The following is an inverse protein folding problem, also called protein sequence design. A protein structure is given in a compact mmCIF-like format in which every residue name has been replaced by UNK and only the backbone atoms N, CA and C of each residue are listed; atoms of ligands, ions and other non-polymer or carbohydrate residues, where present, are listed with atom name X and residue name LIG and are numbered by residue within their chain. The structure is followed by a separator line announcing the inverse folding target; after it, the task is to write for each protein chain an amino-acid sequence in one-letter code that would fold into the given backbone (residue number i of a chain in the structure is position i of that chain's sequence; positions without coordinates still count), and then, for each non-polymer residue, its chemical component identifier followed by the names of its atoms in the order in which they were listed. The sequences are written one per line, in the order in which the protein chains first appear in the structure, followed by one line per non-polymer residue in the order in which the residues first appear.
data_IF_004784938630
#
_entry.id   IF_004784938630
#
_cell.length_a   1.000
_cell.length_b   1.000
_cell.length_c   1.000
_cell.angle_alpha   90.00
_cell.angle_beta   90.00
_cell.angle_gamma   90.00
#
_symmetry.space_group_name_H-M   'P 1'
#
loop_
_entity.id
_entity.type
_entity.pdbx_description
1 polymer ?
#
# COMPACT_ATOMS: atom_id res chain seq x y z
N UNK A 1 -17.62 -14.28 -13.98
CA UNK A 1 -19.15 -13.69 -14.26
C UNK A 1 -19.94 -14.84 -14.62
N UNK A 2 -21.27 -14.83 -13.88
CA UNK A 2 -22.11 -16.15 -14.34
C UNK A 2 -22.88 -15.81 -15.70
N UNK A 3 -22.50 -16.83 -16.65
CA UNK A 3 -23.10 -16.77 -18.10
C UNK A 3 -24.30 -15.86 -18.14
N UNK A 4 -25.43 -16.31 -17.24
CA UNK A 4 -26.89 -15.55 -17.30
C UNK A 4 -26.74 -14.18 -17.15
N UNK A 5 -26.12 -13.50 -16.15
CA UNK A 5 -25.50 -12.47 -15.76
C UNK A 5 -25.04 -11.54 -17.55
N UNK A 6 -24.00 -12.28 -17.35
CA UNK A 6 -23.13 -11.91 -18.94
C UNK A 6 -24.43 -11.78 -20.19
N UNK A 7 -24.98 -12.68 -20.60
CA UNK A 7 -26.19 -12.40 -21.02
C UNK A 7 -27.26 -11.19 -21.41
N UNK A 8 -27.31 -11.17 -19.52
CA UNK A 8 -28.73 -10.27 -19.86
C UNK A 8 -27.63 -9.25 -19.76
N UNK A 9 -26.21 -8.36 -19.57
CA UNK A 9 -25.85 -7.30 -19.94
C UNK A 9 -25.45 -7.02 -21.41
N UNK A 10 -25.27 -8.16 -21.79
CA UNK A 10 -25.14 -7.75 -23.41
C UNK A 10 -26.38 -7.34 -24.27
N UNK A 11 -27.90 -7.85 -23.73
CA UNK A 11 -29.17 -8.01 -24.02
C UNK A 11 -29.44 -6.46 -23.85
N UNK A 12 -28.84 -5.97 -22.14
CA UNK A 12 -29.45 -4.50 -22.41
C UNK A 12 -28.58 -3.41 -22.93
N UNK A 13 -27.28 -3.65 -23.37
CA UNK A 13 -26.39 -2.84 -24.07
C UNK A 13 -26.88 -2.90 -25.60
N UNK A 14 -27.17 -3.69 -26.49
CA UNK A 14 -28.07 -3.92 -27.08
C UNK A 14 -29.60 -3.60 -27.52
N UNK A 15 -30.07 -3.25 -26.34
CA UNK A 15 -31.25 -2.59 -26.53
C UNK A 15 -31.29 -0.88 -26.36
N UNK A 16 -29.99 -0.97 -25.18
CA UNK A 16 -29.93 1.09 -25.45
C UNK A 16 -29.21 1.42 -26.81
N UNK A 17 -28.56 0.61 -27.57
CA UNK A 17 -27.51 0.84 -29.15
C UNK A 17 -28.74 1.09 -29.83
N UNK A 18 -29.57 0.27 -30.04
CA UNK A 18 -31.00 0.37 -30.96
C UNK A 18 -32.16 1.29 -30.41
N UNK A 19 -32.12 1.85 -29.40
CA UNK A 19 -32.69 2.58 -28.88
C UNK A 19 -32.29 4.42 -28.93
N UNK A 20 -31.04 4.02 -29.02
CA UNK A 20 -30.24 5.21 -29.50
C UNK A 20 -29.94 6.25 -28.33
N UNK A 21 -29.96 5.39 -27.01
CA UNK A 21 -29.63 6.17 -26.11
C UNK A 21 -28.49 5.75 -24.92
N UNK A 22 -28.70 6.21 -23.64
CA UNK A 22 -27.58 5.72 -22.80
C UNK A 22 -28.47 5.30 -21.16
N UNK A 23 -27.67 4.75 -20.03
CA UNK A 23 -28.47 4.69 -18.93
C UNK A 23 -28.02 6.39 -18.69
N UNK A 24 -29.36 7.01 -18.54
CA UNK A 24 -29.46 8.06 -17.92
C UNK A 24 -30.54 8.09 -16.48
N UNK A 25 -29.84 9.04 -15.57
CA UNK A 25 -31.33 9.31 -14.43
C UNK A 25 -32.32 9.80 -14.69
N UNK A 26 -33.44 9.57 -14.34
CA UNK A 26 -34.96 10.75 -14.66
C UNK A 26 -34.84 12.16 -14.65
N UNK A 27 -33.68 12.76 -13.62
CA UNK A 27 -33.40 14.08 -13.74
C UNK A 27 -32.41 14.08 -13.75
N UNK A 28 -32.11 15.99 -13.44
CA UNK A 28 -30.61 16.17 -13.74
C UNK A 28 -30.50 16.55 -11.94
N UNK A 29 -29.36 16.15 -11.64
CA UNK A 29 -29.23 16.01 -10.53
C UNK A 29 -27.85 17.17 -9.87
N UNK A 30 -27.98 17.64 -9.33
CA UNK A 30 -27.03 18.73 -8.78
C UNK A 30 -25.78 18.43 -7.58
N UNK A 31 -24.53 18.17 -7.46
CA UNK A 31 -23.64 17.65 -6.36
C UNK A 31 -23.29 19.21 -6.42
N UNK A 32 -23.12 19.22 -4.66
CA UNK A 32 -21.98 20.44 -4.27
C UNK A 32 -20.50 19.97 -4.25
N UNK A 33 -19.64 21.06 -5.13
CA UNK A 33 -17.91 20.62 -5.14
C UNK A 33 -17.86 20.99 -4.17
N UNK A 34 -18.12 21.29 -2.99
CA UNK A 34 -17.80 21.68 -1.89
C UNK A 34 -16.65 20.75 -1.00
N UNK A 35 -17.63 19.31 -1.56
CA UNK A 35 -17.58 17.83 -1.05
C UNK A 35 -15.92 17.67 -2.02
N UNK A 36 -15.67 17.80 -2.74
CA UNK A 36 -14.60 17.95 -3.33
C UNK A 36 -13.24 19.10 -2.36
N UNK A 37 -13.91 20.15 -2.44
CA UNK A 37 -12.50 21.01 -2.07
C UNK A 37 -12.54 21.21 -0.74
N UNK A 38 -13.24 20.65 -0.04
CA UNK A 38 -13.39 20.50 1.51
C UNK A 38 -12.17 20.11 2.74
N UNK A 39 -11.01 21.08 2.78
CA UNK A 39 -9.94 20.13 3.76
C UNK A 39 -10.43 19.41 5.21
N UNK A 40 -11.67 20.02 5.23
CA UNK A 40 -12.29 19.02 6.77
C UNK A 40 -12.72 17.97 6.04
N UNK A 41 -12.93 17.62 5.30
CA UNK A 41 -13.69 16.21 4.61
C UNK A 41 -12.50 15.53 4.25
N UNK A 42 -11.38 16.17 3.57
CA UNK A 42 -10.25 15.37 2.58
C UNK A 42 -9.45 14.92 4.43
N UNK A 43 -9.56 15.26 5.55
CA UNK A 43 -8.68 15.41 6.44
C UNK A 43 -9.52 14.29 7.19
N UNK A 44 -11.09 14.49 7.00
CA UNK A 44 -11.89 13.34 7.54
C UNK A 44 -11.69 12.15 6.75
N UNK A 45 -11.39 11.95 5.60
CA UNK A 45 -11.41 10.67 4.68
C UNK A 45 -10.27 10.48 5.38
N UNK A 46 -8.84 11.40 5.04
CA UNK A 46 -7.90 11.06 5.29
C UNK A 46 -7.41 10.18 6.61
N UNK A 47 -7.90 10.48 7.92
CA UNK A 47 -7.69 9.92 9.13
C UNK A 47 -9.08 8.16 9.29
N UNK A 48 -10.26 8.85 8.95
CA UNK A 48 -11.18 7.95 8.95
C UNK A 48 -10.79 6.62 8.01
N UNK A 49 -10.65 6.70 6.78
CA UNK A 49 -10.43 5.91 5.52
C UNK A 49 -9.17 5.51 5.58
N UNK A 50 -8.09 6.37 4.60
CA UNK A 50 -7.01 6.19 3.99
C UNK A 50 -5.92 5.29 4.87
N UNK A 51 -5.85 6.19 6.37
CA UNK A 51 -5.55 5.57 7.48
C UNK A 51 -5.83 4.27 7.81
N UNK A 52 -7.05 3.52 7.90
CA UNK A 52 -7.49 3.03 8.84
C UNK A 52 -7.82 1.55 8.10
N UNK A 53 -7.99 2.05 6.59
CA UNK A 53 -8.38 0.54 5.82
C UNK A 53 -7.08 0.05 4.96
N UNK A 54 -6.72 -0.99 4.58
CA UNK A 54 -5.82 -1.60 3.24
C UNK A 54 -5.86 -0.57 2.60
N UNK A 55 -4.36 0.25 2.09
CA UNK A 55 -4.51 0.58 1.17
C UNK A 55 -3.03 0.15 -0.14
N UNK A 56 -3.32 0.23 -1.14
CA UNK A 56 -2.38 0.18 -2.03
C UNK A 56 -0.74 1.08 -1.87
N UNK A 57 0.49 0.31 -0.90
CA UNK A 57 1.61 0.84 -1.07
C UNK A 57 2.72 0.54 -2.26
N UNK A 58 2.58 -0.03 -2.98
CA UNK A 58 3.28 -0.40 -4.08
C UNK A 58 2.38 -1.98 -4.88
N UNK A 59 3.30 -2.14 -6.25
CA UNK A 59 3.00 -3.38 -6.81
C UNK A 59 3.84 -4.40 -6.96
N UNK A 60 3.97 -5.56 -6.75
CA UNK A 60 4.92 -6.83 -6.27
C UNK A 60 6.08 -6.72 -7.17
N UNK A 61 6.02 -6.29 -8.35
CA UNK A 61 7.49 -5.73 -9.38
C UNK A 61 8.53 -4.61 -9.12
N UNK A 62 7.71 -4.05 -8.25
CA UNK A 62 8.55 -2.60 -7.72
C UNK A 62 9.79 -3.31 -6.59
N UNK A 63 8.96 -4.54 -5.72
CA UNK A 63 10.10 -4.82 -5.10
C UNK A 63 10.21 -6.78 -5.25
N UNK A 64 10.74 -6.87 -6.15
CA UNK A 64 10.66 -8.31 -6.36
C UNK A 64 11.55 -9.22 -5.86
N UNK A 65 13.25 -8.71 -5.74
CA UNK A 65 13.79 -9.25 -5.15
C UNK A 65 14.40 -9.17 -3.73
N UNK A 66 15.09 -9.56 -2.38
CA UNK A 66 15.40 -9.53 -1.38
C UNK A 66 16.51 -8.37 -1.31
N UNK A 67 15.58 -7.06 -0.29
CA UNK A 67 16.87 -5.98 -0.14
C UNK A 67 16.16 -4.48 -1.03
N UNK A 68 15.02 -5.01 -2.25
CA UNK A 68 14.52 -3.74 -3.03
C UNK A 68 13.69 -3.32 -2.16
N UNK A 69 13.34 -2.05 -2.51
CA UNK A 69 12.36 -1.10 -1.50
C UNK A 69 11.82 -0.05 -2.40
N UNK A 70 10.78 0.06 -1.56
CA UNK A 70 10.28 1.57 -2.40
C UNK A 70 9.78 2.29 -1.09
N UNK A 71 10.05 4.01 -1.45
CA UNK A 71 9.30 5.08 -0.42
C UNK A 71 8.00 5.35 -0.99
N UNK A 72 7.36 5.27 0.38
CA UNK A 72 5.57 5.50 -0.33
C UNK A 72 4.75 7.40 0.86
N UNK A 73 4.25 7.47 0.35
CA UNK A 73 3.23 8.56 1.48
C UNK A 73 2.00 7.43 1.54
N UNK A 74 1.22 7.23 2.20
CA UNK A 74 0.10 6.52 2.48
C UNK A 74 -0.69 7.56 3.60
N UNK A 75 -1.59 8.41 3.45
CA UNK A 75 -2.49 9.10 4.50
C UNK A 75 -1.71 10.41 4.52
N UNK A 76 -1.04 10.48 4.33
CA UNK A 76 -0.01 11.46 4.64
C UNK A 76 1.47 11.08 5.56
N UNK A 77 1.66 9.75 5.19
CA UNK A 77 2.39 9.13 6.53
C UNK A 77 3.45 8.42 5.21
N UNK A 78 4.90 9.14 6.02
CA UNK A 78 5.91 8.53 4.83
C UNK A 78 6.44 6.71 5.41
N UNK A 79 6.50 5.82 4.76
CA UNK A 79 6.69 4.59 4.73
C UNK A 79 7.70 4.03 4.18
N UNK A 80 8.45 3.03 4.40
CA UNK A 80 9.24 2.08 3.72
C UNK A 80 8.68 0.78 3.62
N UNK A 81 8.23 0.31 2.16
CA UNK A 81 7.99 -0.93 2.08
C UNK A 81 9.03 -1.81 1.18
N UNK A 82 9.28 -3.05 1.72
CA UNK A 82 10.67 -3.46 1.22
C UNK A 82 10.57 -5.17 1.41
N UNK A 83 11.27 -5.82 0.69
CA UNK A 83 11.32 -7.00 0.56
C UNK A 83 12.65 -7.74 1.58
N UNK A 84 12.22 -8.41 2.38
CA UNK A 84 13.03 -8.98 3.00
C UNK A 84 13.90 -10.11 2.97
N UNK A 85 14.60 -10.83 3.94
CA UNK A 85 15.55 -11.79 3.02
C UNK A 85 15.25 -12.70 3.15
N UNK A 86 14.02 -13.25 3.52
CA UNK A 86 12.91 -14.02 3.62
C UNK A 86 12.20 -14.10 2.25
N UNK A 87 12.22 -13.13 1.26
CA UNK A 87 11.06 -12.78 0.49
C UNK A 87 10.18 -12.40 0.50
N UNK A 88 10.10 -11.86 1.72
CA UNK A 88 8.56 -11.62 2.65
C UNK A 88 8.24 -9.37 2.27
N UNK A 89 7.48 -9.64 1.99
CA UNK A 89 7.03 -7.86 1.96
C UNK A 89 6.65 -7.64 3.35
N UNK A 90 7.26 -6.17 3.53
CA UNK A 90 7.06 -6.05 4.63
C UNK A 90 7.40 -3.96 5.09
N UNK A 91 6.04 -3.47 5.86
CA UNK A 91 6.03 -2.19 5.57
C UNK A 91 6.57 -1.59 7.05
N UNK A 92 6.89 -0.10 6.72
CA UNK A 92 7.56 0.08 8.23
C UNK A 92 7.38 1.87 8.28
N UNK A 93 7.13 2.40 9.20
CA UNK A 93 7.39 4.30 8.95
C UNK A 93 8.93 4.29 8.75
N UNK A 94 8.90 5.17 7.74
CA UNK A 94 10.16 5.98 7.22
C UNK A 94 10.39 6.80 8.87
N UNK A 95 10.88 6.49 10.16
CA UNK A 95 11.14 7.15 11.12
C UNK A 95 12.11 6.61 11.97
N UNK A 96 12.91 6.88 12.08
CA UNK A 96 14.53 6.28 13.32
C UNK A 96 13.91 6.17 13.95
N UNK A 97 14.09 5.27 15.24
CA UNK A 97 13.41 5.23 16.48
C UNK A 97 13.99 5.83 17.53
N UNK A 98 15.78 6.48 16.94
CA UNK A 98 16.66 7.37 18.00
C UNK A 98 15.98 8.74 18.22
N UNK A 99 15.62 9.90 17.06
CA UNK A 99 14.88 11.16 17.43
C UNK A 99 14.11 11.18 16.00
N UNK A 100 13.49 10.46 15.48
CA UNK A 100 12.18 10.89 14.54
C UNK A 100 13.08 11.23 13.08
N UNK A 101 14.50 10.93 12.53
CA UNK A 101 15.26 11.05 11.54
C UNK A 101 13.98 10.30 10.42
N UNK A 102 14.05 10.50 9.09
CA UNK A 102 13.86 9.83 8.05
C UNK A 102 14.71 9.16 7.68
N UNK A 103 14.55 7.97 7.35
CA UNK A 103 15.87 6.95 7.67
C UNK A 103 16.01 6.79 5.48
N UNK A 104 14.95 6.77 4.86
CA UNK A 104 15.09 6.82 3.47
C UNK A 104 14.46 7.77 2.75
N UNK A 105 15.45 8.68 1.74
CA UNK A 105 15.21 10.22 0.91
C UNK A 105 15.03 9.69 -0.44
N UNK A 106 15.30 8.31 -0.80
CA UNK A 106 15.15 8.03 -2.36
C UNK A 106 14.05 7.32 -2.31
N UNK A 107 13.45 7.02 -3.39
CA UNK A 107 12.27 6.67 -3.81
C UNK A 107 12.10 5.01 -3.68
N UNK A 108 13.00 4.61 -4.02
CA UNK A 108 13.38 3.41 -4.63
C UNK A 108 14.95 3.01 -4.42
N UNK A 109 15.03 1.74 -4.10
CA UNK A 109 16.61 0.77 -4.88
C UNK A 109 16.67 -0.31 -3.84
N UNK A 110 17.77 -0.72 -3.68
CA UNK A 110 17.94 -1.82 -3.23
C UNK A 110 19.36 -1.98 -2.06
N UNK A 111 18.57 -2.22 -0.76
CA UNK A 111 19.53 -2.31 0.65
C UNK A 111 18.72 -3.51 1.46
N UNK A 112 20.17 -4.13 2.20
CA UNK A 112 20.17 -4.98 3.08
C UNK A 112 19.45 -4.37 4.76
N UNK A 113 20.19 -3.14 4.58
CA UNK A 113 20.12 -2.54 5.60
C UNK A 113 19.68 -1.04 5.32
N UNK A 114 19.14 -0.38 6.45
CA UNK A 114 18.54 1.29 6.35
C UNK A 114 19.31 1.73 7.86
N UNK A 115 20.40 2.69 7.27
CA UNK A 115 21.55 3.48 8.37
C UNK A 115 21.13 4.56 8.36
N UNK A 116 20.54 4.99 9.61
CA UNK A 116 19.77 6.51 9.73
C UNK A 116 21.22 7.53 9.53
N UNK A 117 20.62 8.47 8.73
CA UNK A 117 21.71 9.53 8.22
C UNK A 117 22.33 10.39 9.78
N UNK A 118 21.66 10.74 10.47
CA UNK A 118 21.60 11.29 11.71
C UNK A 118 22.60 10.83 12.65
N UNK A 119 22.67 9.77 13.14
CA UNK A 119 23.21 9.08 14.27
C UNK A 119 23.76 7.75 13.76
N UNK A 120 23.85 7.11 12.57
CA UNK A 120 23.94 6.19 12.07
C UNK A 120 23.26 4.64 12.49
N UNK A 121 22.52 4.76 13.66
CA UNK A 121 21.23 3.33 13.86
C UNK A 121 20.90 2.87 12.74
N UNK A 122 21.35 1.61 12.96
CA UNK A 122 20.90 0.76 11.38
C UNK A 122 20.49 -0.05 12.29
N UNK A 123 19.28 -0.79 10.69
CA UNK A 123 18.47 -1.19 10.98
C UNK A 123 18.11 -2.51 9.59
N UNK A 124 17.80 -3.64 10.14
CA UNK A 124 17.79 -4.52 8.92
C UNK A 124 16.63 -4.53 8.11
N UNK A 125 16.41 -4.87 6.93
CA UNK A 125 15.13 -4.88 5.62
C UNK A 125 14.00 -5.63 6.66
N UNK A 126 14.19 -6.39 7.73
CA UNK A 126 13.52 -7.16 8.38
C UNK A 126 12.33 -6.20 9.61
N UNK A 127 13.15 -5.13 9.69
CA UNK A 127 12.68 -4.07 10.35
C UNK A 127 13.89 -4.06 12.02
N UNK A 128 14.53 -4.77 12.31
CA UNK A 128 15.08 -5.21 13.39
C UNK A 128 16.15 -4.16 13.71
N UNK A 129 16.67 -3.45 15.02
CA UNK A 129 17.32 -2.79 15.06
C UNK A 129 18.95 -3.42 15.01
N UNK A 130 19.92 -3.57 14.15
CA UNK A 130 21.04 -4.06 13.88
C UNK A 130 22.29 -3.48 14.17
N UNK A 131 22.07 -2.20 15.15
CA UNK A 131 23.27 -2.20 15.04
C UNK A 131 23.10 -0.30 15.81
N UNK A 132 23.63 0.34 16.80
CA UNK A 132 23.50 1.33 17.39
C UNK A 132 24.97 2.16 17.51
N UNK A 133 25.55 3.30 17.22
CA UNK A 133 27.46 3.65 17.58
C UNK A 133 27.09 3.63 19.09
N UNK A 134 28.30 3.42 19.61
CA UNK A 134 28.19 3.98 21.28
C UNK A 134 27.27 2.98 22.18
N UNK A 135 26.82 1.96 21.75
CA UNK A 135 26.22 1.40 22.22
C UNK A 135 26.71 1.11 23.84
N UNK A 136 27.66 0.23 24.18
CA UNK A 136 28.44 0.12 25.50
C UNK A 136 28.30 1.37 26.15
N UNK A 137 28.68 2.56 26.00
CA UNK A 137 29.34 3.62 26.62
C UNK A 137 27.94 4.93 26.67
N UNK A 138 27.32 4.33 26.05
CA UNK A 138 26.08 5.75 25.61
C UNK A 138 24.65 5.29 26.00
N UNK A 139 24.62 3.94 25.62
CA UNK A 139 23.46 3.16 25.69
C UNK A 139 23.46 1.79 26.30
N UNK A 140 23.79 1.46 27.65
CA UNK A 140 24.54 0.14 27.98
C UNK A 140 23.31 -0.62 28.86
N UNK A 141 22.04 -0.32 28.73
CA UNK A 141 20.90 -0.93 29.52
C UNK A 141 19.98 -0.90 27.59
N UNK A 142 20.24 -0.62 26.84
CA UNK A 142 19.55 -0.42 25.67
C UNK A 142 18.69 -2.12 24.69
N UNK A 143 17.48 -2.14 25.23
CA UNK A 143 16.91 -3.14 24.72
C UNK A 143 16.35 -3.19 22.88
N UNK A 144 17.88 -3.63 21.97
CA UNK A 144 17.74 -3.10 21.10
C UNK A 144 16.42 -3.57 20.57
N UNK A 145 15.76 -5.11 20.83
CA UNK A 145 14.47 -5.32 20.00
C UNK A 145 13.43 -4.31 20.04
N UNK A 146 13.22 -3.83 21.74
CA UNK A 146 12.15 -2.08 22.03
C UNK A 146 12.61 -1.40 20.97
N UNK A 147 13.50 -0.87 19.91
CA UNK A 147 13.96 0.10 19.34
C UNK A 147 13.89 -0.49 17.36
N UNK A 148 13.54 -1.61 17.48
CA UNK A 148 13.11 -1.83 15.72
C UNK A 148 12.35 -1.11 15.04
N UNK A 149 11.65 -1.00 13.97
CA UNK A 149 11.19 0.04 13.18
C UNK A 149 9.42 -0.29 13.64
N UNK A 150 8.76 0.55 13.33
CA UNK A 150 7.87 0.44 14.07
C UNK A 150 6.86 -0.05 12.87
N UNK A 151 6.41 -1.58 12.43
CA UNK A 151 5.89 -2.17 11.94
C UNK A 151 4.41 -1.69 11.69
N UNK A 152 3.78 -2.03 10.20
CA UNK A 152 2.61 -1.29 9.68
C UNK A 152 1.97 -2.95 9.37
N UNK A 153 0.83 -3.02 9.21
CA UNK A 153 0.13 -4.25 8.81
C UNK A 153 0.39 -4.58 7.07
N UNK A 154 0.77 -5.30 6.86
CA UNK A 154 0.91 -5.65 5.12
C UNK A 154 0.45 -6.87 5.15
N UNK A 155 0.38 -7.13 3.68
CA UNK A 155 -0.13 -8.16 3.05
C UNK A 155 0.15 -7.92 1.45
N UNK A 156 0.60 -8.97 0.99
CA UNK A 156 0.63 -9.32 -0.55
C UNK A 156 -0.80 -10.29 -1.11
N UNK A 157 -1.58 -9.34 -1.88
CA UNK A 157 -2.56 -9.74 -2.76
C UNK A 157 -2.99 -9.33 -3.75
N UNK A 158 -3.31 -9.92 -5.51
CA UNK A 158 -3.56 -9.38 -6.50
C UNK A 158 -2.74 -8.83 -6.82
N UNK A 159 -1.53 -8.77 -6.93
CA UNK A 159 -0.33 -8.27 -7.60
C UNK A 159 -0.16 -6.97 -6.47
N UNK A 160 -0.42 -6.38 -5.65
CA UNK A 160 -0.33 -5.57 -5.06
C UNK A 160 0.18 -5.86 -3.44
N UNK A 161 0.85 -4.64 -2.75
CA UNK A 161 0.97 -4.69 -1.33
C UNK A 161 0.61 -3.83 -1.37
N UNK A 162 -0.79 -4.25 -0.04
CA UNK A 162 -1.16 -3.76 0.94
C UNK A 162 -0.96 -3.07 2.20
N UNK A 163 -0.98 -1.87 2.66
CA UNK A 163 -0.70 -1.67 4.26
C UNK A 163 -1.67 -0.82 4.75
N UNK A 164 -1.56 -1.30 6.29
CA UNK A 164 -2.33 -0.17 7.11
C UNK A 164 -1.76 0.41 8.19
N UNK A 165 -1.76 2.07 7.74
CA UNK A 165 -0.98 2.58 8.39
C UNK A 165 -1.26 3.23 10.03
N UNK A 166 -2.48 2.84 9.99
CA UNK A 166 -2.83 2.95 11.96
C UNK A 166 -2.23 1.86 12.25
N UNK A 167 -1.32 1.64 13.25
CA UNK A 167 -0.61 1.23 13.59
C UNK A 167 -1.26 0.53 15.36
N UNK A 168 -2.51 1.01 15.46
CA UNK A 168 -3.41 1.03 16.48
C UNK A 168 -4.56 0.02 16.21
N UNK A 169 -4.90 -0.37 14.84
CA UNK A 169 -5.80 -1.37 14.39
C UNK A 169 -5.07 -2.67 13.81
N UNK A 170 -5.93 -3.67 13.83
CA UNK A 170 -5.97 -4.96 13.07
C UNK A 170 -6.65 -5.33 12.14
N UNK A 171 -6.27 -5.44 10.61
CA UNK A 171 -7.44 -5.44 9.77
C UNK A 171 -7.56 -7.23 9.29
N UNK A 172 -8.43 -8.02 9.52
CA UNK A 172 -8.28 -9.52 8.93
C UNK A 172 -8.13 -8.93 6.89
N UNK A 173 -7.31 -9.18 6.23
CA UNK A 173 -7.24 -8.76 5.12
C UNK A 173 -7.87 -10.03 4.00
N UNK A 174 -7.97 -11.40 4.83
CA UNK A 174 -8.92 -11.92 4.06
C UNK A 174 -10.26 -12.04 4.37
N UNK A 175 -10.96 -11.77 5.05
CA UNK A 175 -12.26 -11.13 5.82
C UNK A 175 -12.76 -9.79 4.50
N UNK A 176 -11.61 -9.02 4.70
CA UNK A 176 -11.96 -7.63 4.11
C UNK A 176 -11.97 -7.58 2.94
N UNK A 177 -11.08 -8.88 1.67
CA UNK A 177 -11.43 -8.90 0.60
C UNK A 177 -12.18 -9.73 0.04
N UNK A 178 -12.87 -10.91 0.76
CA UNK A 178 -13.55 -11.78 0.83
C UNK A 178 -14.64 -11.66 0.01
N UNK A 179 -15.21 -10.11 -0.78
CA UNK A 179 -16.70 -9.79 -0.96
C UNK A 179 -15.75 -9.89 -2.60
N UNK A 180 -14.66 -9.66 -3.40
CA UNK A 180 -14.12 -8.84 -4.55
C UNK A 180 -12.54 -10.50 -4.49
N UNK A 181 -12.76 -11.03 -4.32
CA UNK A 181 -11.20 -11.89 -4.03
C UNK A 181 -11.36 -12.37 -5.81
N UNK A 182 -12.59 -13.22 -6.15
CA UNK A 182 -12.77 -13.85 -7.51
C UNK A 182 -12.13 -13.05 -8.36
N UNK A 183 -12.75 -11.60 -8.34
CA UNK A 183 -13.30 -10.54 -9.48
C UNK A 183 -11.17 -9.70 -9.43
N UNK A 184 -10.83 -9.77 -8.03
CA UNK A 184 -9.65 -9.57 -8.42
C UNK A 184 -8.29 -10.46 -8.56
N UNK A 185 -8.26 -11.75 -8.55
CA UNK A 185 -7.76 -12.46 -8.88
C UNK A 185 -7.76 -12.67 -10.09
N UNK A 186 -9.10 -12.86 -11.09
CA UNK A 186 -9.37 -12.41 -12.37
C UNK A 186 -8.41 -11.77 -13.19
N UNK A 187 -8.14 -10.44 -12.86
CA UNK A 187 -8.19 -9.00 -13.40
C UNK A 187 -6.63 -9.23 -12.87
N UNK A 188 -6.25 -9.68 -11.59
CA UNK A 188 -4.34 -9.73 -11.33
C UNK A 188 -3.70 -10.40 -12.47
N UNK A 189 -4.20 -11.78 -12.60
CA UNK A 189 -4.08 -12.69 -13.61
C UNK A 189 -4.06 -12.20 -15.72
N UNK A 190 -5.10 -11.20 -15.76
CA UNK A 190 -5.09 -10.65 -16.91
C UNK A 190 -4.33 -9.35 -17.07
N UNK A 191 -3.93 -9.20 -16.57
CA UNK A 191 -2.77 -7.96 -16.28
C UNK A 191 -1.19 -8.54 -16.57
N UNK A 192 -1.09 -9.49 -16.34
CA UNK A 192 0.36 -10.36 -15.96
C UNK A 192 0.24 -10.94 -17.18
N UNK A 193 -0.51 -11.54 -18.01
CA UNK A 193 -0.70 -12.40 -19.53
C UNK A 193 -0.67 -11.13 -20.55
N UNK A 194 -0.85 -10.29 -20.49
CA UNK A 194 -0.72 -9.25 -22.02
C UNK A 194 0.31 -8.82 -22.37
N UNK A 195 0.60 -9.35 -23.24
CA UNK A 195 1.91 -9.25 -23.97
C UNK A 195 2.34 -7.99 -24.37
N UNK A 196 2.92 -7.11 -23.56
CA UNK A 196 3.41 -5.67 -24.21
C UNK A 196 4.15 -5.52 -25.48
N UNK A 197 3.93 -6.28 -26.03
CA UNK A 197 4.14 -6.55 -27.50
C UNK A 197 3.41 -5.78 -28.47
N UNK A 198 3.16 -4.52 -27.86
CA UNK A 198 2.60 -3.90 -29.21
C UNK A 198 3.26 -2.27 -29.38
N UNK A 199 4.88 -2.53 -29.55
CA UNK A 199 6.04 -1.63 -30.09
C UNK A 199 5.32 -1.82 -31.34
N UNK A 200 4.60 -0.75 -32.13
CA UNK A 200 4.91 -0.23 -33.61
C UNK A 200 5.68 0.91 -33.79
#
# INVERSE_FOLDING_TARGET
MDRALELHLIEELLGLREAKTHFLDQAIEFNSVDHYQSEIIFNEERESIFARLPAVAAHVCEIRNPGDFVKRDVAGRSIIVTRDAEGKARAFFNVCRHRGTQLVSEESGCKQRFTCPYHAWTYANSGELVSAPHLESGFPELDMAKYSLKALQCDERFGFIWVVVNSGLTVDFEQYFAPIADEAEAVSYTHLTLPTSYAV
#
